data_IF_712008416505
#
_entry.id   IF_712008416505
#
_cell.length_a   1.000
_cell.length_b   1.000
_cell.length_c   1.000
_cell.angle_alpha   90.00
_cell.angle_beta   90.00
_cell.angle_gamma   90.00
#
_symmetry.space_group_name_H-M   'P 1'
#
loop_
_entity.id
_entity.type
_entity.pdbx_description
1 polymer ?
#
# COMPACT_ATOMS: atom_id res chain seq x y z
N UNK A 1 25.26 16.42 -20.92
CA UNK A 1 23.80 15.92 -20.66
C UNK A 1 22.34 16.44 -20.84
N UNK A 2 22.08 15.77 -21.69
CA UNK A 2 21.15 15.86 -22.80
C UNK A 2 19.71 16.59 -22.07
N UNK A 3 18.88 17.41 -22.50
CA UNK A 3 17.81 18.25 -22.54
C UNK A 3 16.87 17.28 -22.32
N UNK A 4 16.27 16.99 -21.09
CA UNK A 4 14.93 16.08 -21.08
C UNK A 4 14.09 17.00 -21.99
N UNK A 5 13.17 16.34 -22.75
CA UNK A 5 11.88 17.12 -23.30
C UNK A 5 11.09 17.60 -22.48
N UNK A 6 9.81 18.47 -22.54
CA UNK A 6 9.22 18.68 -21.51
C UNK A 6 8.08 17.55 -21.08
N UNK A 7 7.80 16.64 -22.03
CA UNK A 7 6.95 16.01 -21.68
C UNK A 7 7.83 14.77 -20.97
N UNK A 8 8.45 14.59 -20.97
CA UNK A 8 9.67 13.22 -19.73
C UNK A 8 9.84 14.53 -18.42
N UNK A 9 10.46 15.73 -18.79
CA UNK A 9 10.11 16.11 -16.96
C UNK A 9 8.86 15.85 -16.54
N UNK A 10 7.46 16.57 -17.11
CA UNK A 10 6.68 16.32 -16.38
C UNK A 10 6.06 14.91 -15.51
N UNK A 11 6.39 13.83 -16.60
CA UNK A 11 6.94 12.55 -16.19
C UNK A 11 7.24 12.35 -14.77
N UNK A 12 8.67 13.02 -14.90
CA UNK A 12 9.55 12.74 -14.13
C UNK A 12 8.87 13.61 -12.83
N UNK A 13 8.43 14.60 -12.58
CA UNK A 13 7.97 15.58 -11.90
C UNK A 13 6.95 14.81 -10.94
N UNK A 14 5.95 14.13 -12.01
CA UNK A 14 4.84 13.61 -11.34
C UNK A 14 4.74 11.97 -10.78
N UNK A 15 6.13 11.49 -10.98
CA UNK A 15 6.52 10.48 -10.19
C UNK A 15 7.56 10.25 -9.11
N UNK A 16 8.13 11.89 -9.20
CA UNK A 16 9.16 12.05 -7.67
C UNK A 16 8.96 12.88 -7.19
N UNK A 17 7.49 14.05 -7.46
CA UNK A 17 7.26 14.68 -6.64
C UNK A 17 7.37 14.56 -4.98
N UNK A 18 8.24 14.99 -4.28
CA UNK A 18 7.96 14.93 -2.76
C UNK A 18 7.02 15.52 -1.93
N UNK A 19 5.79 16.38 -2.83
CA UNK A 19 4.61 16.10 -1.90
C UNK A 19 3.68 15.27 -2.47
N UNK A 20 2.50 14.82 -1.68
CA UNK A 20 1.81 13.81 -1.52
C UNK A 20 1.38 13.23 -2.55
N UNK A 21 1.47 14.22 -3.72
CA UNK A 21 0.73 13.53 -5.37
C UNK A 21 1.90 12.87 -5.76
N UNK A 22 2.96 13.08 -6.05
CA UNK A 22 3.61 11.63 -6.05
C UNK A 22 3.60 10.09 -5.92
N UNK A 23 3.36 9.60 -7.04
CA UNK A 23 3.22 8.13 -6.96
C UNK A 23 3.46 7.23 -5.88
N UNK A 24 5.21 7.35 -5.98
CA UNK A 24 5.74 7.20 -5.18
C UNK A 24 5.80 7.29 -3.59
N UNK A 25 5.16 8.60 -3.36
CA UNK A 25 4.79 8.96 -2.00
C UNK A 25 3.39 9.45 -1.37
N UNK A 26 2.82 9.12 -2.54
CA UNK A 26 0.82 9.57 -1.64
C UNK A 26 1.12 7.95 -0.78
N UNK A 27 0.22 8.19 -0.09
CA UNK A 27 -0.16 7.73 0.90
C UNK A 27 -1.63 6.87 1.10
N UNK A 28 -2.15 7.67 0.23
CA UNK A 28 -4.12 7.45 -0.18
C UNK A 28 -3.95 5.95 0.04
N UNK A 29 -4.06 5.06 -0.55
CA UNK A 29 -4.38 3.89 -0.39
C UNK A 29 -3.79 3.32 1.34
N UNK A 30 -2.87 3.48 1.73
CA UNK A 30 -1.93 3.23 3.26
C UNK A 30 -2.76 3.91 4.31
N UNK A 31 -3.70 4.88 3.75
CA UNK A 31 -4.16 6.14 5.51
C UNK A 31 -5.58 5.59 5.18
N UNK A 32 -6.17 5.32 3.90
CA UNK A 32 -7.87 5.14 3.52
C UNK A 32 -8.26 4.16 4.50
N UNK A 33 -7.33 3.14 4.96
CA UNK A 33 -8.22 2.46 6.31
C UNK A 33 -8.68 2.56 7.00
N UNK A 34 -8.79 3.88 7.91
CA UNK A 34 -9.08 4.06 8.85
C UNK A 34 -10.04 5.21 9.01
N UNK A 35 -10.35 5.36 8.04
CA UNK A 35 -11.49 6.37 8.41
C UNK A 35 -13.05 6.13 7.45
N UNK A 36 -12.60 5.68 6.35
CA UNK A 36 -14.02 5.43 5.55
C UNK A 36 -13.88 4.38 4.37
N UNK A 37 -13.90 3.12 5.13
CA UNK A 37 -13.79 2.00 4.12
C UNK A 37 -14.53 2.14 3.04
N UNK A 38 -15.27 2.01 3.10
CA UNK A 38 -16.45 2.60 1.78
C UNK A 38 -15.93 3.52 0.87
N UNK A 39 -15.43 4.22 0.86
CA UNK A 39 -14.77 5.02 0.08
C UNK A 39 -13.52 4.88 -0.30
N UNK A 40 -12.88 4.06 0.40
CA UNK A 40 -11.65 3.34 0.25
C UNK A 40 -11.88 2.33 -0.98
N UNK A 41 -12.85 1.71 -0.85
CA UNK A 41 -13.10 0.60 -1.91
C UNK A 41 -13.46 1.08 -3.03
N UNK A 42 -14.41 2.06 -2.47
CA UNK A 42 -14.80 2.59 -4.40
C UNK A 42 -13.25 3.61 -4.94
N UNK A 43 -12.68 3.58 -4.09
CA UNK A 43 -10.92 4.23 -5.31
C UNK A 43 -10.54 2.88 -5.66
N UNK A 44 -10.27 2.23 -4.62
CA UNK A 44 -9.84 0.80 -4.96
C UNK A 44 -10.05 0.11 -6.63
N UNK A 45 -11.50 -0.17 -6.36
CA UNK A 45 -12.48 -0.33 -7.04
C UNK A 45 -12.14 0.18 -8.87
N UNK A 46 -12.38 1.57 -9.01
CA UNK A 46 -12.38 2.40 -9.96
C UNK A 46 -10.24 2.03 -10.08
N UNK A 47 -9.47 2.20 -9.10
CA UNK A 47 -8.19 1.69 -9.62
C UNK A 47 -7.86 0.45 -10.54
N UNK A 48 -8.60 -0.69 -9.76
CA UNK A 48 -8.55 -1.99 -10.52
C UNK A 48 -9.06 -2.20 -11.80
N UNK A 49 -9.99 -1.44 -12.17
CA UNK A 49 -9.97 -1.15 -13.57
C UNK A 49 -9.86 -0.93 -14.32
N UNK A 50 -8.80 0.33 -14.03
CA UNK A 50 -8.08 1.14 -14.82
C UNK A 50 -7.10 0.44 -14.94
N UNK A 51 -6.35 -0.63 -14.12
CA UNK A 51 -5.62 -1.23 -14.24
C UNK A 51 -5.96 -2.30 -15.36
N UNK A 52 -6.80 -3.16 -15.29
CA UNK A 52 -7.22 -4.53 -15.66
C UNK A 52 -7.93 -3.92 -17.13
N UNK A 53 -8.04 -2.60 -18.02
CA UNK A 53 -8.63 -2.36 -18.66
C UNK A 53 -7.94 -1.76 -19.82
N UNK A 54 -6.59 -0.65 -19.00
CA UNK A 54 -5.44 -0.26 -20.01
C UNK A 54 -4.36 -1.60 -19.82
N UNK A 55 -4.36 -2.76 -19.69
CA UNK A 55 -3.42 -3.28 -19.58
C UNK A 55 -3.45 -4.75 -21.03
N UNK A 56 -4.47 -4.32 -21.69
CA UNK A 56 -5.34 -5.75 -22.36
C UNK A 56 -5.11 -7.58 -21.41
N UNK A 57 -5.77 -7.00 -20.51
CA UNK A 57 -5.01 -8.87 -19.99
C UNK A 57 -6.06 -9.70 -20.07
N UNK A 58 -5.82 -10.40 -20.40
CA UNK A 58 -6.59 -11.92 -21.01
C UNK A 58 -7.63 -11.83 -19.43
N UNK A 59 -8.67 -12.81 -19.01
CA UNK A 59 -9.84 -12.83 -18.21
C UNK A 59 -8.86 -13.98 -16.70
N UNK A 60 -7.55 -14.29 -16.95
CA UNK A 60 -7.28 -15.38 -16.54
C UNK A 60 -5.74 -14.62 -15.93
N UNK A 61 -5.22 -13.23 -16.43
CA UNK A 61 -4.69 -12.27 -15.57
C UNK A 61 -4.44 -10.96 -14.97
N UNK A 62 -5.72 -11.07 -15.41
CA UNK A 62 -6.45 -9.60 -14.44
C UNK A 62 -5.88 -9.50 -12.83
N UNK A 63 -5.39 -8.71 -12.55
CA UNK A 63 -5.31 -8.03 -11.28
C UNK A 63 -6.26 -8.16 -10.39
N UNK A 64 -6.18 -9.27 -9.43
CA UNK A 64 -7.20 -9.35 -8.02
C UNK A 64 -7.11 -8.22 -7.40
N UNK A 65 -6.15 -8.04 -6.71
CA UNK A 65 -6.27 -7.08 -5.62
C UNK A 65 -4.68 -6.39 -5.48
N UNK A 66 -4.75 -5.06 -4.67
CA UNK A 66 -3.85 -4.38 -4.19
C UNK A 66 -2.92 -4.75 -3.15
N UNK A 67 -1.51 -4.55 -3.08
CA UNK A 67 -0.58 -4.68 -2.02
C UNK A 67 0.07 -2.83 -2.34
N UNK A 68 0.01 -2.74 -0.57
CA UNK A 68 0.69 -0.84 -0.71
C UNK A 68 1.73 -1.30 0.34
N UNK A 69 2.90 -0.60 0.28
CA UNK A 69 3.71 -0.29 1.49
C UNK A 69 3.85 1.16 1.92
N UNK A 70 4.83 1.71 2.12
CA UNK A 70 5.02 2.90 2.49
C UNK A 70 4.81 3.90 3.74
N UNK A 71 3.68 3.85 4.01
CA UNK A 71 2.75 3.78 5.28
C UNK A 71 3.06 2.50 6.34
N UNK A 72 3.34 3.23 7.59
CA UNK A 72 3.37 2.54 8.21
C UNK A 72 2.02 2.44 9.00
N UNK A 73 2.12 1.20 9.29
CA UNK A 73 0.61 0.67 9.84
C UNK A 73 0.92 0.82 11.28
N UNK A 74 1.68 0.63 11.86
CA UNK A 74 1.82 0.75 13.68
C UNK A 74 1.30 2.36 14.10
N UNK A 75 1.71 3.10 13.36
CA UNK A 75 0.79 4.55 13.60
C UNK A 75 -0.77 4.27 13.81
N UNK A 76 -1.10 3.55 13.22
CA UNK A 76 -2.51 3.53 13.26
C UNK A 76 -3.13 2.53 14.32
N UNK A 77 -2.29 1.96 14.77
CA UNK A 77 -2.23 0.66 16.01
C UNK A 77 -2.67 -0.49 15.05
N UNK A 78 -1.93 -0.51 13.98
CA UNK A 78 -2.07 -2.22 13.18
C UNK A 78 -1.31 -2.67 12.86
N UNK A 79 -1.20 -3.91 12.61
CA UNK A 79 0.30 -4.64 11.74
C UNK A 79 -0.78 -5.07 10.10
N UNK A 80 -0.28 -5.74 9.44
CA UNK A 80 -0.95 -5.91 8.27
C UNK A 80 -1.83 -5.94 8.41
N UNK A 81 -2.70 -5.60 7.57
CA UNK A 81 -3.98 -5.02 7.44
C UNK A 81 -4.29 -5.27 6.27
N UNK A 82 -6.22 -5.37 5.78
CA UNK A 82 -6.92 -5.57 4.94
C UNK A 82 -7.90 -4.81 5.07
N UNK A 83 -8.94 -4.02 3.47
CA UNK A 83 -10.04 -3.81 3.50
C UNK A 83 -10.80 -4.50 2.32
N UNK A 84 -11.75 -3.79 1.98
CA UNK A 84 -12.55 -3.74 0.68
C UNK A 84 -12.16 -5.84 0.34
N UNK A 85 -13.22 -6.41 1.23
CA UNK A 85 -12.79 -7.79 0.88
C UNK A 85 -11.59 -8.59 1.53
N UNK A 86 -10.63 -7.84 1.74
CA UNK A 86 -9.31 -8.87 1.47
C UNK A 86 -9.00 -8.46 0.31
N UNK A 87 -8.94 -8.40 -0.34
CA UNK A 87 -8.76 -7.13 -1.83
C UNK A 87 -7.69 -6.14 -1.24
N UNK A 88 -7.33 -5.23 -0.95
CA UNK A 88 -6.66 -4.70 -0.83
C UNK A 88 -5.71 -4.72 1.12
N UNK A 89 -4.54 -4.76 0.77
CA UNK A 89 -3.33 -5.03 1.78
C UNK A 89 -2.31 -4.01 2.11
N UNK A 90 -1.85 -3.72 3.27
CA UNK A 90 -1.77 -2.84 3.86
C UNK A 90 -0.25 -3.54 4.52
N UNK A 91 1.06 -3.60 3.45
CA UNK A 91 2.32 -4.76 4.85
C UNK A 91 3.27 -4.02 5.74
N UNK A 92 3.10 -2.71 5.15
CA UNK A 92 4.24 -1.63 5.72
C UNK A 92 3.80 -1.72 7.86
N UNK A 93 4.51 -2.81 8.19
CA UNK A 93 4.56 -2.68 10.13
C UNK A 93 5.31 -1.73 10.50
N UNK A 94 6.37 -1.14 9.41
CA UNK A 94 7.42 -0.23 10.60
C UNK A 94 8.19 -0.68 11.06
N UNK A 95 8.54 -2.41 10.43
CA UNK A 95 9.79 -2.99 12.05
C UNK A 95 11.14 -2.37 11.77
N UNK A 96 11.89 -1.38 11.22
CA UNK A 96 12.67 -1.08 10.87
C UNK A 96 13.07 -0.25 12.36
N UNK A 97 14.07 -0.41 12.98
CA UNK A 97 14.54 0.46 14.54
C UNK A 97 14.77 2.05 14.21
N UNK A 98 14.95 2.11 12.70
CA UNK A 98 15.15 3.67 11.97
C UNK A 98 13.83 4.27 12.49
N UNK A 99 11.99 3.97 12.10
CA UNK A 99 11.32 4.35 12.98
C UNK A 99 11.28 4.58 14.53
N UNK A 100 12.47 4.81 15.08
CA UNK A 100 12.54 5.24 16.38
C UNK A 100 11.88 3.81 17.59
N UNK A 101 12.38 4.35 18.65
CA UNK A 101 10.79 3.88 20.17
C UNK A 101 9.64 4.60 19.96
N UNK A 102 8.25 3.92 19.96
CA UNK A 102 7.23 4.04 20.12
C UNK A 102 7.19 4.74 21.39
N UNK A 103 6.77 6.44 21.51
CA UNK A 103 7.22 7.00 22.94
C UNK A 103 6.38 6.55 23.66
N UNK A 104 5.20 6.24 23.13
CA UNK A 104 4.25 5.75 24.11
C UNK A 104 3.54 4.28 24.68
N UNK A 105 4.50 3.40 25.65
CA UNK A 105 5.05 2.53 26.33
C UNK A 105 4.42 1.36 25.84
N UNK A 106 3.19 1.44 25.63
CA UNK A 106 2.46 0.16 25.43
C UNK A 106 2.11 -0.13 23.74
N UNK A 107 2.84 0.59 23.22
CA UNK A 107 2.81 0.58 21.60
C UNK A 107 3.48 -0.18 21.07
N UNK A 108 4.61 -0.47 21.38
CA UNK A 108 6.19 -0.36 21.17
C UNK A 108 6.33 -1.31 20.35
N UNK A 109 5.86 -2.49 20.38
CA UNK A 109 6.03 -3.48 19.79
C UNK A 109 5.20 -4.59 19.34
N UNK A 110 3.83 -4.44 19.73
CA UNK A 110 2.36 -5.34 19.69
C UNK A 110 2.24 -5.18 17.99
N UNK A 111 2.77 -4.08 17.32
CA UNK A 111 1.67 -4.02 16.00
C UNK A 111 3.34 -3.99 15.00
N UNK A 112 4.38 -4.01 15.70
CA UNK A 112 6.13 -4.03 14.45
C UNK A 112 6.17 -5.40 14.72
N UNK A 113 5.94 -6.14 15.51
CA UNK A 113 6.41 -7.74 15.11
C UNK A 113 6.55 -8.23 13.85
N UNK A 114 7.64 -8.96 13.46
CA UNK A 114 7.73 -9.29 12.28
C UNK A 114 6.49 -9.87 11.97
N UNK A 115 6.17 -9.81 10.95
CA UNK A 115 5.15 -10.71 9.89
C UNK A 115 5.23 -10.55 8.90
N UNK A 116 4.65 -11.49 7.73
CA UNK A 116 4.90 -11.59 6.60
C UNK A 116 3.21 -12.22 5.87
N UNK A 117 2.81 -11.29 5.07
CA UNK A 117 1.46 -11.64 4.33
C UNK A 117 1.66 -12.85 3.32
N UNK A 118 1.40 -14.09 2.87
CA UNK A 118 2.02 -15.46 2.33
C UNK A 118 0.48 -14.89 1.19
N UNK A 119 0.74 -15.44 0.00
CA UNK A 119 -0.16 -14.80 -0.86
C UNK A 119 -0.10 -16.75 -1.99
N UNK A 120 -1.20 -17.40 -1.49
CA UNK A 120 -1.78 -18.36 -1.98
C UNK A 120 -2.30 -18.81 -2.99
N UNK A 121 -2.24 -19.69 -4.22
CA UNK A 121 -2.78 -19.81 -5.32
C UNK A 121 -3.89 -18.61 -6.05
N UNK A 122 -3.02 -16.84 -6.01
CA UNK A 122 -3.10 -16.18 -6.59
C UNK A 122 -3.86 -15.31 -5.79
N UNK A 123 -4.84 -15.66 -5.05
CA UNK A 123 -5.91 -14.58 -3.91
C UNK A 123 -6.07 -15.20 -3.28
N UNK A 124 -5.79 -16.27 -1.74
CA UNK A 124 -6.09 -16.38 -0.80
C UNK A 124 -4.76 -16.21 -0.06
N UNK A 125 -4.67 -14.92 0.75
CA UNK A 125 -3.81 -14.49 1.70
C UNK A 125 -3.83 -14.35 3.22
N UNK A 126 -2.47 -15.00 3.70
CA UNK A 126 -2.90 -15.58 5.07
C UNK A 126 -1.95 -14.17 5.34
N UNK A 127 -1.93 -14.05 7.04
CA UNK A 127 -1.03 -13.50 8.06
C UNK A 127 -0.40 -14.52 8.89
N UNK A 128 1.25 -14.48 8.29
CA UNK A 128 2.15 -15.16 9.48
C UNK A 128 2.79 -14.12 10.09
N UNK A 129 3.10 -14.51 11.54
CA UNK A 129 3.55 -13.79 12.50
C UNK A 129 4.18 -14.23 13.10
N UNK A 130 5.21 -13.84 13.59
CA UNK A 130 6.19 -14.54 14.74
C UNK A 130 5.85 -14.87 15.92
N UNK A 131 6.00 -16.02 16.30
CA UNK A 131 5.47 -16.47 17.85
C UNK A 131 6.00 -15.70 18.89
#
# INVERSE_FOLDING_TARGET
MGKRDKKTKDVFEYMYDDDENGIFWTREFGDLGNWEEEKSCKLFKRTMDTVNSKNNRSMDNLAKGLIVGHTPQYMNNKGINSSCGGKMWRVDIGASKAFGPCTNGDYENKFRKCAVLLIENGDECKIIKEK
#
